data_IF_408687277316
#
_entry.id   IF_408687277316
#
_cell.length_a   1.000
_cell.length_b   1.000
_cell.length_c   1.000
_cell.angle_alpha   90.00
_cell.angle_beta   90.00
_cell.angle_gamma   90.00
#
_symmetry.space_group_name_H-M   'P 1'
#
loop_
_entity.id
_entity.type
_entity.pdbx_description
1 polymer ?
#
# COMPACT_ATOMS: atom_id res chain seq x y z
N UNK A 1 -13.83 -28.26 -34.06
CA UNK A 1 -15.21 -27.53 -35.05
C UNK A 1 -15.81 -28.13 -34.05
N UNK A 2 -15.97 -29.87 -34.07
CA UNK A 2 -16.52 -30.77 -33.04
C UNK A 2 -16.91 -29.72 -31.51
N UNK A 3 -15.76 -29.40 -30.82
CA UNK A 3 -15.96 -29.27 -29.95
C UNK A 3 -16.74 -27.97 -29.37
N UNK A 4 -16.59 -26.64 -30.35
CA UNK A 4 -16.75 -25.62 -30.30
C UNK A 4 -18.31 -25.84 -30.83
N UNK A 5 -19.10 -26.41 -31.69
CA UNK A 5 -20.11 -26.22 -31.81
C UNK A 5 -21.27 -26.98 -30.60
N UNK A 6 -20.24 -28.28 -29.96
CA UNK A 6 -21.10 -28.44 -29.11
C UNK A 6 -21.31 -27.34 -27.71
N UNK A 7 -20.13 -26.75 -27.82
CA UNK A 7 -20.41 -25.53 -26.42
C UNK A 7 -21.24 -24.48 -27.16
N UNK A 8 -21.17 -23.83 -28.22
CA UNK A 8 -22.73 -23.32 -28.41
C UNK A 8 -23.98 -23.92 -28.68
N UNK A 9 -24.01 -24.99 -28.59
CA UNK A 9 -25.21 -25.92 -28.45
C UNK A 9 -25.71 -25.29 -26.33
N UNK A 10 -24.79 -25.77 -25.68
CA UNK A 10 -24.35 -25.95 -24.78
C UNK A 10 -24.64 -24.61 -23.81
N UNK A 11 -24.28 -23.47 -24.68
CA UNK A 11 -24.43 -21.89 -24.38
C UNK A 11 -25.66 -21.26 -24.70
N UNK A 12 -26.90 -22.27 -25.58
CA UNK A 12 -28.22 -21.79 -25.52
C UNK A 12 -28.74 -21.40 -24.65
N UNK A 13 -29.25 -20.26 -24.30
CA UNK A 13 -30.38 -20.15 -23.43
C UNK A 13 -31.64 -20.89 -23.20
N UNK A 14 -32.32 -21.12 -24.08
CA UNK A 14 -33.10 -22.51 -24.08
C UNK A 14 -32.93 -23.47 -23.74
N UNK A 15 -31.78 -24.40 -23.86
CA UNK A 15 -30.90 -25.50 -23.26
C UNK A 15 -31.00 -25.25 -21.62
N UNK A 16 -30.11 -24.12 -21.34
CA UNK A 16 -29.71 -24.00 -19.98
C UNK A 16 -31.16 -23.84 -18.91
N UNK A 17 -31.96 -23.34 -19.44
CA UNK A 17 -33.47 -22.62 -18.77
C UNK A 17 -33.92 -24.38 -18.36
N UNK A 18 -34.01 -25.34 -19.78
CA UNK A 18 -34.80 -26.39 -19.41
C UNK A 18 -34.13 -27.78 -19.28
N UNK A 19 -32.79 -27.87 -19.47
CA UNK A 19 -31.72 -28.70 -18.45
C UNK A 19 -31.33 -28.54 -17.12
N UNK A 20 -31.24 -27.33 -16.89
CA UNK A 20 -29.85 -27.22 -15.36
C UNK A 20 -31.44 -27.01 -14.68
N UNK A 21 -30.73 -27.62 -13.09
CA UNK A 21 -31.81 -27.22 -11.58
C UNK A 21 -31.38 -25.45 -10.98
N UNK A 22 -29.97 -25.23 -11.27
CA UNK A 22 -29.61 -23.74 -11.25
C UNK A 22 -29.12 -23.45 -12.44
N UNK A 23 -29.90 -22.43 -13.06
CA UNK A 23 -29.66 -22.07 -14.37
C UNK A 23 -28.38 -20.75 -14.20
N UNK A 24 -28.47 -20.15 -13.21
CA UNK A 24 -27.63 -19.13 -13.32
C UNK A 24 -26.08 -19.55 -13.04
N UNK A 25 -26.39 -20.26 -12.11
CA UNK A 25 -24.55 -21.40 -11.50
C UNK A 25 -24.18 -21.94 -13.12
N UNK A 26 -24.93 -22.80 -13.39
CA UNK A 26 -24.38 -23.72 -14.81
C UNK A 26 -23.95 -22.44 -15.98
N UNK A 27 -24.81 -21.30 -16.17
CA UNK A 27 -24.14 -20.01 -17.18
C UNK A 27 -22.89 -19.66 -16.65
N UNK A 28 -22.51 -19.56 -15.37
CA UNK A 28 -21.37 -19.14 -14.55
C UNK A 28 -20.53 -20.15 -15.22
N UNK A 29 -20.65 -21.39 -14.39
CA UNK A 29 -19.60 -21.91 -14.93
C UNK A 29 -19.11 -22.42 -16.73
N UNK A 30 -19.99 -22.52 -17.43
CA UNK A 30 -19.77 -22.11 -18.45
C UNK A 30 -19.08 -21.40 -19.22
N UNK A 31 -19.39 -19.88 -18.71
CA UNK A 31 -18.62 -18.90 -18.92
C UNK A 31 -17.37 -18.90 -18.43
N UNK A 32 -16.74 -19.10 -17.18
CA UNK A 32 -15.69 -19.13 -17.01
C UNK A 32 -14.76 -21.06 -17.88
N UNK A 33 -15.24 -21.76 -17.80
CA UNK A 33 -14.38 -22.73 -19.29
C UNK A 33 -14.75 -22.01 -20.10
N UNK A 34 -15.52 -21.50 -21.20
CA UNK A 34 -15.46 -20.45 -22.20
C UNK A 34 -14.19 -19.75 -22.09
N UNK A 35 -13.98 -19.00 -21.13
CA UNK A 35 -12.92 -18.01 -20.76
C UNK A 35 -11.34 -18.16 -20.65
N UNK A 36 -11.42 -19.86 -20.24
CA UNK A 36 -10.63 -20.62 -20.32
C UNK A 36 -9.57 -21.13 -21.21
N UNK A 37 -10.99 -21.64 -22.27
CA UNK A 37 -11.02 -22.39 -23.72
C UNK A 37 -10.58 -21.08 -24.24
N UNK A 38 -10.80 -19.77 -24.22
CA UNK A 38 -10.58 -18.85 -25.54
C UNK A 38 -8.74 -18.45 -25.01
N UNK A 39 -8.18 -18.75 -24.14
CA UNK A 39 -6.76 -18.49 -23.99
C UNK A 39 -5.78 -19.89 -24.18
N UNK A 40 -6.28 -21.01 -24.50
CA UNK A 40 -5.89 -22.13 -24.66
C UNK A 40 -6.24 -22.37 -26.26
N UNK A 41 -7.13 -21.89 -27.14
CA UNK A 41 -7.25 -22.01 -28.57
C UNK A 41 -7.18 -20.64 -29.41
N UNK A 42 -6.46 -19.91 -29.80
CA UNK A 42 -5.82 -18.81 -29.93
C UNK A 42 -6.98 -18.34 -30.98
N UNK A 43 -7.01 -19.87 -32.09
CA UNK A 43 -7.73 -19.65 -33.46
C UNK A 43 -8.92 -19.53 -33.41
N UNK A 44 -9.58 -19.90 -31.73
CA UNK A 44 -11.22 -19.86 -31.71
C UNK A 44 -11.66 -18.78 -31.15
N UNK A 45 -10.55 -17.88 -30.36
CA UNK A 45 -10.73 -17.47 -29.09
C UNK A 45 -12.02 -16.44 -28.91
N UNK A 46 -11.84 -15.62 -30.55
CA UNK A 46 -12.98 -14.41 -30.84
C UNK A 46 -14.30 -15.19 -30.17
N UNK A 47 -14.41 -16.56 -31.39
CA UNK A 47 -16.42 -17.21 -30.88
C UNK A 47 -16.51 -17.68 -29.10
N UNK A 48 -15.41 -18.35 -28.55
CA UNK A 48 -15.51 -18.77 -27.34
C UNK A 48 -15.47 -17.49 -26.74
N UNK A 49 -15.21 -15.93 -26.75
CA UNK A 49 -15.39 -14.70 -26.01
C UNK A 49 -16.78 -14.34 -25.94
N UNK A 50 -17.46 -14.62 -27.51
CA UNK A 50 -19.01 -14.01 -27.55
C UNK A 50 -19.80 -15.21 -27.15
N UNK A 51 -19.41 -16.76 -26.93
CA UNK A 51 -20.34 -17.76 -26.18
C UNK A 51 -20.40 -17.17 -24.94
N UNK A 52 -19.08 -17.01 -24.01
CA UNK A 52 -18.89 -16.35 -22.81
C UNK A 52 -19.90 -15.20 -22.00
N UNK A 53 -19.52 -14.54 -23.56
CA UNK A 53 -20.40 -13.18 -23.18
C UNK A 53 -22.33 -13.06 -23.35
N UNK A 54 -22.73 -14.41 -23.98
CA UNK A 54 -24.17 -14.85 -24.43
C UNK A 54 -24.11 -15.22 -22.96
N UNK A 55 -23.49 -16.30 -22.15
CA UNK A 55 -24.24 -16.79 -20.93
C UNK A 55 -23.84 -15.57 -19.51
N UNK A 56 -22.88 -14.72 -19.61
CA UNK A 56 -22.99 -13.53 -18.69
C UNK A 56 -24.72 -12.88 -19.27
N UNK A 57 -25.16 -12.41 -20.42
CA UNK A 57 -26.16 -11.59 -20.66
C UNK A 57 -27.38 -12.62 -20.22
N UNK A 58 -27.53 -13.79 -20.57
CA UNK A 58 -28.41 -15.03 -20.29
C UNK A 58 -28.41 -14.91 -18.71
N UNK A 59 -27.79 -14.69 -17.87
CA UNK A 59 -28.04 -14.87 -16.54
C UNK A 59 -28.48 -13.32 -15.84
N UNK A 60 -27.55 -12.57 -16.54
CA UNK A 60 -28.40 -10.95 -16.26
C UNK A 60 -29.89 -10.73 -16.51
N UNK A 61 -30.54 -11.32 -17.52
CA UNK A 61 -31.65 -11.26 -17.96
C UNK A 61 -32.60 -12.32 -17.24
N UNK A 62 -32.02 -13.45 -16.69
CA UNK A 62 -33.01 -13.94 -16.14
C UNK A 62 -33.11 -13.06 -14.25
N UNK A 63 -32.38 -12.11 -14.12
CA UNK A 63 -31.86 -11.35 -13.38
C UNK A 63 -33.18 -10.66 -13.17
N UNK A 64 -33.26 -10.03 -14.08
CA UNK A 64 -33.75 -8.54 -14.76
C UNK A 64 -35.60 -8.82 -14.35
N UNK A 65 -35.68 -10.30 -14.52
CA UNK A 65 -37.08 -10.81 -14.68
C UNK A 65 -38.10 -10.97 -12.55
N UNK A 66 -37.25 -10.36 -11.92
CA UNK A 66 -37.45 -10.80 -10.94
C UNK A 66 -38.09 -9.40 -10.38
N UNK A 67 -39.39 -9.97 -9.80
CA UNK A 67 -40.46 -8.82 -9.29
C UNK A 67 -40.42 -8.25 -8.31
N UNK A 68 -40.16 -8.49 -7.45
CA UNK A 68 -39.97 -8.30 -5.80
C UNK A 68 -38.54 -8.25 -5.66
N UNK A 69 -38.30 -7.68 -4.18
CA UNK A 69 -37.11 -7.69 -3.57
C UNK A 69 -37.30 -9.13 -2.47
N UNK A 70 -38.09 -9.72 -2.26
CA UNK A 70 -37.83 -10.92 -1.88
C UNK A 70 -37.39 -11.79 -2.27
N UNK A 71 -37.54 -11.66 -3.77
CA UNK A 71 -37.47 -13.08 -4.90
C UNK A 71 -35.48 -12.51 -5.34
N UNK A 72 -35.22 -11.67 -5.17
CA UNK A 72 -34.05 -11.37 -5.53
C UNK A 72 -33.29 -11.03 -3.98
N UNK A 73 -33.63 -11.05 -2.80
CA UNK A 73 -33.04 -11.35 -1.63
C UNK A 73 -32.97 -13.01 -1.16
N UNK A 74 -33.73 -13.86 -1.95
CA UNK A 74 -33.50 -15.01 -2.00
C UNK A 74 -32.40 -15.69 -2.87
N UNK A 75 -32.44 -15.38 -4.49
CA UNK A 75 -31.26 -15.55 -5.17
C UNK A 75 -30.05 -15.09 -4.56
N UNK A 76 -29.97 -13.48 -4.25
CA UNK A 76 -28.36 -13.48 -4.36
C UNK A 76 -28.09 -13.95 -2.86
N UNK A 77 -28.90 -14.40 -1.80
CA UNK A 77 -28.72 -15.02 -0.37
C UNK A 77 -28.32 -17.02 -0.64
N UNK A 78 -28.95 -17.36 -1.67
CA UNK A 78 -28.95 -19.03 -2.03
C UNK A 78 -27.42 -19.31 -1.92
N UNK A 79 -27.59 -20.72 -0.89
CA UNK A 79 -26.27 -21.10 -0.68
C UNK A 79 -26.41 -22.91 -0.92
N UNK A 80 -25.99 -23.64 -1.48
CA UNK A 80 -26.24 -24.80 -2.05
C UNK A 80 -25.50 -25.90 -1.28
N UNK A 81 -24.68 -25.30 -0.15
CA UNK A 81 -24.18 -26.45 0.66
C UNK A 81 -24.36 -26.08 2.16
N UNK A 82 -25.41 -24.38 2.70
CA UNK A 82 -25.94 -24.28 3.81
C UNK A 82 -26.87 -23.94 3.62
N UNK A 83 -27.98 -24.55 3.27
CA UNK A 83 -29.38 -24.06 2.89
C UNK A 83 -29.69 -23.23 4.43
N UNK A 84 -30.43 -22.46 4.33
CA UNK A 84 -30.58 -21.34 5.49
C UNK A 84 -31.50 -22.50 6.27
N UNK A 85 -31.17 -22.66 7.21
CA UNK A 85 -32.08 -23.29 8.22
C UNK A 85 -33.29 -21.86 8.68
N UNK A 86 -34.34 -22.95 8.77
CA UNK A 86 -35.45 -21.89 8.71
C UNK A 86 -35.35 -21.45 10.47
N UNK A 87 -34.21 -20.72 11.03
CA UNK A 87 -34.06 -19.97 12.14
C UNK A 87 -34.63 -18.40 11.81
N UNK A 88 -35.54 -18.12 12.72
CA UNK A 88 -36.03 -16.52 12.41
C UNK A 88 -35.23 -15.14 12.97
N UNK A 89 -33.97 -15.47 12.44
CA UNK A 89 -33.05 -14.51 12.66
C UNK A 89 -33.13 -13.64 11.18
N UNK A 90 -34.29 -12.96 10.80
CA UNK A 90 -34.56 -12.17 9.88
C UNK A 90 -33.12 -11.02 9.64
N UNK A 91 -31.86 -10.95 10.00
CA UNK A 91 -31.26 -10.01 10.45
C UNK A 91 -29.64 -10.11 9.53
N UNK A 92 -29.56 -10.88 8.98
CA UNK A 92 -27.99 -10.54 8.03
C UNK A 92 -28.21 -11.23 7.36
N UNK A 93 -28.58 -10.78 6.19
CA UNK A 93 -28.37 -10.74 4.72
C UNK A 93 -26.60 -11.31 4.19
N UNK A 94 -26.22 -12.44 3.85
CA UNK A 94 -24.92 -13.04 4.21
C UNK A 94 -24.20 -12.68 2.56
N UNK A 95 -25.48 -12.61 1.91
CA UNK A 95 -25.14 -12.49 0.34
C UNK A 95 -23.90 -13.59 -0.35
N UNK A 96 -24.12 -14.40 0.46
CA UNK A 96 -23.47 -15.76 -0.67
C UNK A 96 -23.42 -15.95 -1.56
N UNK A 97 -24.38 -15.73 -2.78
CA UNK A 97 -24.26 -16.28 -3.94
C UNK A 97 -23.80 -14.77 -4.62
N UNK A 98 -24.01 -13.91 -4.02
CA UNK A 98 -23.39 -12.28 -4.40
C UNK A 98 -22.16 -12.02 -4.57
N UNK A 99 -21.15 -12.88 -3.58
CA UNK A 99 -19.80 -13.43 -3.21
C UNK A 99 -19.45 -13.97 -4.21
N UNK A 100 -20.01 -15.18 -4.45
CA UNK A 100 -19.75 -16.35 -5.48
C UNK A 100 -19.72 -16.00 -6.84
N UNK A 101 -20.87 -14.87 -7.36
CA UNK A 101 -20.84 -14.24 -8.81
C UNK A 101 -19.87 -13.15 -9.32
N UNK A 102 -19.37 -12.37 -7.97
CA UNK A 102 -17.74 -11.53 -7.59
C UNK A 102 -16.27 -12.70 -8.18
N UNK A 103 -16.66 -13.65 -7.30
CA UNK A 103 -15.57 -14.44 -7.42
C UNK A 103 -15.37 -14.82 -9.10
N UNK A 104 -16.14 -15.23 -9.57
CA UNK A 104 -16.83 -15.83 -11.08
C UNK A 104 -16.87 -14.66 -11.98
N UNK A 105 -16.29 -13.38 -11.43
CA UNK A 105 -16.03 -12.27 -12.63
C UNK A 105 -17.52 -11.78 -13.07
N UNK A 106 -18.62 -12.67 -12.74
CA UNK A 106 -19.40 -11.52 -13.60
C UNK A 106 -20.33 -10.35 -13.54
N UNK A 107 -20.02 -9.84 -14.29
CA UNK A 107 -19.65 -7.78 -14.29
C UNK A 107 -20.83 -7.87 -14.59
N UNK A 108 -21.29 -8.33 -15.62
CA UNK A 108 -23.34 -7.85 -16.38
C UNK A 108 -24.02 -8.23 -14.65
N UNK A 109 -23.94 -9.30 -14.31
CA UNK A 109 -25.06 -9.42 -13.23
C UNK A 109 -24.84 -9.10 -12.22
N UNK A 110 -23.81 -8.41 -11.55
CA UNK A 110 -22.81 -7.69 -10.60
C UNK A 110 -24.29 -6.18 -10.59
N UNK A 111 -23.27 -5.85 -12.08
CA UNK A 111 -23.60 -4.22 -11.71
C UNK A 111 -25.43 -4.21 -12.60
N UNK A 112 -26.12 -4.87 -12.61
CA UNK A 112 -27.52 -5.18 -12.46
C UNK A 112 -28.33 -3.91 -11.86
N UNK A 113 -28.88 -3.48 -12.54
CA UNK A 113 -29.90 -2.31 -11.92
C UNK A 113 -30.51 -2.98 -10.68
N UNK A 114 -31.17 -3.58 -10.63
CA UNK A 114 -31.93 -4.63 -9.33
C UNK A 114 -30.76 -4.80 -8.23
N UNK A 115 -29.85 -5.71 -8.40
CA UNK A 115 -28.44 -5.95 -7.65
C UNK A 115 -28.22 -4.69 -7.09
N UNK A 116 -28.07 -3.51 -7.48
CA UNK A 116 -26.75 -2.30 -6.90
C UNK A 116 -28.11 -1.20 -6.48
N UNK A 117 -28.99 -1.46 -6.52
CA UNK A 117 -29.81 -0.91 -5.83
C UNK A 117 -30.50 -2.08 -4.39
N UNK A 118 -30.46 -2.85 -4.24
CA UNK A 118 -30.08 -3.81 -3.20
C UNK A 118 -28.79 -3.44 -2.49
N UNK A 119 -27.91 -3.67 -2.90
CA UNK A 119 -26.67 -2.39 -2.36
C UNK A 119 -26.47 -1.37 -1.88
N UNK A 120 -27.36 -0.94 -2.44
CA UNK A 120 -26.75 0.53 -2.19
C UNK A 120 -28.40 0.99 -0.88
N UNK A 121 -29.23 0.20 -0.89
CA UNK A 121 -29.99 -0.06 0.34
C UNK A 121 -29.18 -0.75 1.59
N UNK A 122 -28.34 -1.64 1.38
CA UNK A 122 -27.57 -2.40 1.84
C UNK A 122 -26.12 -1.11 2.89
N UNK A 123 -25.65 -0.60 2.07
CA UNK A 123 -24.96 0.45 1.91
C UNK A 123 -25.04 1.71 2.66
N UNK A 124 -26.63 2.20 2.85
CA UNK A 124 -26.64 3.39 3.27
C UNK A 124 -27.66 3.12 4.48
N UNK A 125 -27.89 1.73 5.36
CA UNK A 125 -28.61 1.21 5.64
C UNK A 125 -28.96 2.48 7.01
N UNK A 126 -29.61 2.89 8.08
CA UNK A 126 -29.86 3.42 9.10
C UNK A 126 -29.77 5.15 8.65
N UNK A 127 -29.45 5.16 7.55
CA UNK A 127 -29.22 6.74 7.15
C UNK A 127 -30.51 6.81 6.61
N UNK A 128 -31.59 7.01 6.87
CA UNK A 128 -32.71 7.56 5.88
C UNK A 128 -32.47 9.10 5.08
N UNK A 129 -32.51 8.74 3.81
CA UNK A 129 -33.01 9.91 2.80
C UNK A 129 -31.26 10.17 2.78
N UNK A 130 -30.48 9.75 3.13
CA UNK A 130 -29.34 10.43 2.75
C UNK A 130 -28.54 10.22 1.73
N UNK A 131 -29.21 9.07 0.69
CA UNK A 131 -29.13 9.15 -1.01
C UNK A 131 -29.27 10.54 -2.04
N UNK A 132 -30.26 11.03 -1.10
CA UNK A 132 -31.37 12.28 -1.84
C UNK A 132 -30.61 13.21 -1.39
N UNK A 133 -29.65 13.32 -0.71
CA UNK A 133 -29.40 14.84 0.02
C UNK A 133 -28.78 15.44 -1.23
N UNK A 134 -28.47 17.09 -1.23
CA UNK A 134 -27.52 17.57 -2.17
C UNK A 134 -26.40 17.20 -1.96
N UNK A 135 -25.58 17.62 -2.50
CA UNK A 135 -23.91 17.08 -2.61
C UNK A 135 -23.11 17.50 -1.50
N UNK A 136 -23.52 18.58 -1.41
CA UNK A 136 -22.71 19.83 -0.20
C UNK A 136 -23.23 19.63 1.32
N UNK A 137 -24.69 18.84 1.37
CA UNK A 137 -24.81 18.45 2.36
C UNK A 137 -24.38 17.22 3.01
N UNK A 138 -23.62 16.17 1.68
CA UNK A 138 -23.41 15.05 2.30
C UNK A 138 -21.69 14.86 2.56
N UNK A 139 -21.39 16.30 1.97
CA UNK A 139 -19.84 16.51 1.91
C UNK A 139 -19.74 17.06 3.95
N UNK A 140 -20.53 18.01 4.15
CA UNK A 140 -20.59 18.64 5.33
C UNK A 140 -20.57 17.02 6.61
N UNK A 141 -21.80 16.09 6.30
CA UNK A 141 -22.08 15.53 7.30
C UNK A 141 -20.80 14.52 7.23
N UNK A 142 -20.06 13.76 6.10
CA UNK A 142 -19.38 12.95 5.73
C UNK A 142 -17.70 14.00 6.79
N UNK A 143 -17.56 15.25 6.32
CA UNK A 143 -16.29 15.44 6.95
C UNK A 143 -16.44 16.17 8.65
N UNK A 144 -18.27 16.27 9.03
CA UNK A 144 -18.47 15.91 10.32
C UNK A 144 -18.14 14.22 11.13
N UNK A 145 -18.80 13.42 10.41
CA UNK A 145 -18.55 12.53 10.92
C UNK A 145 -16.91 12.18 11.03
N UNK A 146 -16.11 12.63 9.88
CA UNK A 146 -14.68 12.17 9.63
C UNK A 146 -14.13 12.92 10.86
N UNK A 147 -14.32 13.94 11.25
CA UNK A 147 -13.61 14.42 12.42
C UNK A 147 -13.81 14.21 14.02
N UNK A 148 -14.86 13.77 13.79
CA UNK A 148 -15.35 12.76 14.96
C UNK A 148 -14.95 11.26 15.36
N UNK A 149 -14.44 10.73 14.23
CA UNK A 149 -13.88 9.45 14.18
C UNK A 149 -13.12 9.01 15.38
N UNK A 150 -11.87 9.02 16.10
CA UNK A 150 -11.24 9.43 17.43
C UNK A 150 -12.36 9.26 18.57
N UNK A 151 -13.16 9.47 18.62
CA UNK A 151 -14.46 9.35 19.84
C UNK A 151 -15.13 8.61 19.24
N UNK A 152 -15.91 8.68 18.21
CA UNK A 152 -16.55 7.38 17.67
C UNK A 152 -15.80 5.54 18.27
N UNK A 153 -14.79 5.81 16.95
CA UNK A 153 -14.19 4.72 17.56
C UNK A 153 -13.56 4.20 19.24
N UNK A 154 -13.48 5.07 19.65
CA UNK A 154 -13.21 4.87 21.24
C UNK A 154 -14.90 4.72 21.99
N UNK A 155 -15.94 5.15 21.71
CA UNK A 155 -16.90 5.16 22.57
C UNK A 155 -17.32 3.85 21.70
N UNK A 156 -17.39 3.19 20.64
CA UNK A 156 -17.31 1.59 19.90
C UNK A 156 -16.67 0.96 20.88
N UNK A 157 -15.26 0.70 21.29
CA UNK A 157 -14.60 -0.22 21.89
C UNK A 157 -15.01 -0.59 23.43
N UNK A 158 -15.53 0.93 24.11
CA UNK A 158 -16.13 1.12 25.41
C UNK A 158 -17.25 0.74 25.44
N UNK A 159 -18.46 1.04 24.88
CA UNK A 159 -19.74 0.57 24.75
C UNK A 159 -20.49 0.28 23.05
N UNK A 160 -20.42 -0.91 23.17
CA UNK A 160 -20.73 -1.84 21.33
C UNK A 160 -22.30 -1.75 21.21
N UNK A 161 -22.76 -1.71 22.11
CA UNK A 161 -24.44 -2.02 22.57
C UNK A 161 -25.03 -0.82 22.44
N UNK A 162 -24.55 0.75 22.62
CA UNK A 162 -25.22 2.05 22.46
C UNK A 162 -25.49 2.45 21.31
N UNK A 163 -26.30 3.36 20.89
CA UNK A 163 -27.05 4.07 19.64
C UNK A 163 -25.84 4.57 18.87
N UNK A 164 -24.28 4.98 19.55
CA UNK A 164 -23.49 5.07 18.79
C UNK A 164 -22.60 3.95 17.89
N UNK A 165 -22.34 2.69 18.54
CA UNK A 165 -21.92 1.61 18.34
C UNK A 165 -22.78 0.76 17.39
N UNK A 166 -24.05 1.12 17.52
CA UNK A 166 -25.24 0.83 16.32
C UNK A 166 -25.02 1.55 14.68
N UNK A 167 -24.48 2.93 14.92
CA UNK A 167 -24.15 3.81 13.50
C UNK A 167 -22.52 3.34 13.10
N UNK A 168 -22.11 2.69 14.15
CA UNK A 168 -20.54 2.37 13.71
C UNK A 168 -20.53 1.24 12.66
N UNK A 169 -21.82 0.51 13.60
CA UNK A 169 -21.86 -1.21 12.44
C UNK A 169 -21.82 -0.55 10.79
N UNK A 170 -23.19 0.10 10.68
CA UNK A 170 -22.95 0.73 8.86
C UNK A 170 -22.02 0.46 8.73
N UNK A 171 -22.27 0.06 7.30
CA UNK A 171 -20.90 -0.23 6.31
C UNK A 171 -20.48 0.93 5.50
N UNK A 172 -21.12 2.16 6.08
CA UNK A 172 -20.69 3.57 4.65
C UNK A 172 -19.97 4.48 5.45
N UNK A 173 -20.33 4.18 7.79
CA UNK A 173 -19.90 4.84 8.53
C UNK A 173 -18.44 4.32 8.71
N UNK A 174 -17.89 2.97 8.78
CA UNK A 174 -16.89 2.24 8.81
C UNK A 174 -15.94 2.45 7.35
N UNK A 175 -16.53 3.01 6.18
CA UNK A 175 -15.71 3.07 5.30
C UNK A 175 -15.66 4.60 5.44
N UNK A 176 -15.98 5.56 6.02
CA UNK A 176 -15.84 6.82 6.38
C UNK A 176 -14.83 6.77 7.21
N UNK A 177 -14.50 6.27 8.63
CA UNK A 177 -13.83 6.36 9.39
C UNK A 177 -12.61 5.85 9.07
N UNK A 178 -12.50 4.63 8.47
CA UNK A 178 -10.67 4.01 7.51
C UNK A 178 -10.57 4.83 6.81
N UNK A 179 -11.29 5.91 6.25
CA UNK A 179 -10.58 6.31 4.76
C UNK A 179 -10.41 7.64 5.30
N UNK A 180 -11.04 8.42 6.73
CA UNK A 180 -10.02 9.65 7.51
C UNK A 180 -9.28 8.97 8.40
N UNK A 181 -9.27 8.24 9.10
CA UNK A 181 -7.98 7.22 9.90
C UNK A 181 -6.63 7.39 8.93
N UNK A 182 -6.86 6.82 7.01
CA UNK A 182 -5.98 6.89 6.68
C UNK A 182 -5.26 8.10 6.32
N UNK A 183 -6.20 9.26 5.86
CA UNK A 183 -5.59 10.49 5.34
C UNK A 183 -5.08 10.90 6.38
N UNK A 184 -5.69 10.78 8.07
CA UNK A 184 -4.64 11.49 9.26
C UNK A 184 -3.38 10.77 9.05
N UNK A 185 -3.31 9.28 9.00
CA UNK A 185 -2.01 8.79 8.78
C UNK A 185 -1.20 9.74 8.04
N UNK A 186 -1.31 9.76 6.27
CA UNK A 186 -0.86 11.02 5.76
C UNK A 186 -0.24 12.00 6.43
N UNK A 187 -1.07 12.74 6.90
CA UNK A 187 -0.54 13.98 7.27
C UNK A 187 -0.09 13.65 8.06
N UNK A 188 0.11 12.88 9.10
CA UNK A 188 1.29 12.37 10.31
C UNK A 188 2.59 11.88 9.16
N UNK A 189 2.66 11.28 7.94
CA UNK A 189 4.08 11.39 7.11
C UNK A 189 4.20 12.77 6.73
N UNK A 190 3.44 13.51 6.31
CA UNK A 190 3.81 15.08 5.89
C UNK A 190 4.13 15.68 6.63
N UNK A 191 3.46 15.52 8.27
CA UNK A 191 4.27 16.27 9.14
C UNK A 191 5.84 15.95 9.46
N UNK A 192 6.21 14.70 9.21
CA UNK A 192 7.67 13.65 9.91
C UNK A 192 8.48 14.23 8.41
N UNK A 193 7.74 14.93 6.84
CA UNK A 193 8.78 14.70 6.23
C UNK A 193 8.74 16.62 6.07
N UNK A 194 8.10 17.32 6.67
CA UNK A 194 8.73 18.07 6.58
C UNK A 194 9.23 19.63 8.00
N UNK A 195 9.54 17.86 9.03
CA UNK A 195 10.78 18.06 9.89
C UNK A 195 9.55 19.19 11.02
N UNK A 196 8.54 19.43 11.14
CA UNK A 196 7.55 19.89 12.11
C UNK A 196 7.99 19.15 13.30
N UNK A 197 8.96 19.88 13.97
CA UNK A 197 8.44 19.50 16.09
C UNK A 197 7.79 20.34 16.56
N UNK A 198 6.53 20.19 16.23
CA UNK A 198 5.45 20.39 17.20
C UNK A 198 5.87 21.21 18.56
N UNK A 199 6.45 19.96 19.25
CA UNK A 199 7.52 20.29 20.39
C UNK A 199 7.83 22.06 20.71
N UNK A 200 9.21 21.93 19.54
CA UNK A 200 9.80 23.09 19.17
C UNK A 200 9.21 24.38 18.83
N UNK A 201 7.95 23.97 18.24
CA UNK A 201 7.27 24.81 18.04
C UNK A 201 6.38 26.02 18.95
N UNK A 202 6.00 24.70 20.17
CA UNK A 202 5.07 25.49 21.08
C UNK A 202 5.65 25.82 21.84
N UNK A 203 7.54 25.68 22.03
CA UNK A 203 8.34 25.55 23.08
C UNK A 203 8.93 27.40 23.06
N UNK A 204 9.23 27.37 21.68
CA UNK A 204 9.42 28.87 21.01
C UNK A 204 11.17 28.57 21.38
N UNK A 205 11.84 27.84 21.36
CA UNK A 205 13.40 27.70 21.38
C UNK A 205 13.75 27.02 19.73
N UNK A 206 14.57 28.05 19.69
CA UNK A 206 15.24 27.52 18.20
C UNK A 206 16.58 27.19 18.44
N UNK A 207 16.54 25.85 19.26
CA UNK A 207 17.96 24.73 19.24
C UNK A 207 18.77 24.27 17.59
N UNK A 208 19.49 24.85 17.37
CA UNK A 208 19.72 25.08 16.29
C UNK A 208 20.23 22.85 15.84
N UNK A 209 19.33 22.54 14.83
CA UNK A 209 19.15 20.85 14.64
C UNK A 209 20.19 20.53 14.46
N UNK A 210 21.71 20.28 15.50
CA UNK A 210 22.57 19.22 14.98
C UNK A 210 22.10 18.12 14.31
N UNK A 211 22.37 17.62 12.89
CA UNK A 211 21.72 16.63 12.18
C UNK A 211 22.40 14.83 13.27
N UNK A 212 21.78 14.71 14.41
CA UNK A 212 22.05 13.78 14.80
C UNK A 212 22.37 12.45 13.93
N UNK A 213 22.73 11.53 14.11
CA UNK A 213 23.16 10.35 13.48
C UNK A 213 22.62 9.27 14.53
N UNK A 214 21.33 8.42 14.19
CA UNK A 214 20.40 7.35 15.00
C UNK A 214 19.09 8.15 15.94
N UNK A 215 19.01 9.16 15.39
CA UNK A 215 18.05 9.97 16.69
C UNK A 215 17.09 8.93 17.29
N UNK A 216 16.79 9.15 18.86
CA UNK A 216 16.04 8.41 19.15
C UNK A 216 14.43 8.88 18.82
N UNK A 217 13.35 7.99 18.63
CA UNK A 217 12.16 8.12 17.46
C UNK A 217 11.49 9.09 18.40
N UNK A 218 10.71 9.95 17.44
CA UNK A 218 9.90 11.15 17.73
C UNK A 218 9.09 10.88 18.24
N UNK A 219 8.01 10.89 19.42
CA UNK A 219 6.35 10.96 19.16
C UNK A 219 5.24 11.04 18.06
N UNK A 220 5.98 11.44 17.46
CA UNK A 220 4.75 11.82 16.10
C UNK A 220 5.46 10.38 15.26
N UNK A 221 7.11 9.70 15.28
CA UNK A 221 7.30 8.57 14.64
C UNK A 221 6.59 6.99 15.57
N UNK A 222 6.55 7.39 16.81
CA UNK A 222 5.95 6.82 17.54
C UNK A 222 4.31 6.21 17.52
N UNK A 223 4.08 7.29 16.69
CA UNK A 223 2.25 7.32 16.65
C UNK A 223 2.31 6.42 15.26
N UNK A 224 3.12 6.55 14.21
CA UNK A 224 3.10 5.89 13.18
C UNK A 224 3.77 4.26 12.99
N UNK A 225 4.41 4.15 13.96
CA UNK A 225 4.67 2.69 14.34
C UNK A 225 3.58 2.01 15.11
N UNK A 226 2.45 2.74 15.79
CA UNK A 226 1.52 2.12 16.15
C UNK A 226 0.06 2.11 14.45
N UNK A 227 0.50 2.61 13.89
CA UNK A 227 -0.69 2.96 12.88
C UNK A 227 0.11 1.57 11.89
N UNK A 228 1.83 1.59 11.40
CA UNK A 228 2.23 0.53 11.19
C UNK A 228 1.54 -0.90 11.32
N UNK A 229 1.62 -0.96 12.97
CA UNK A 229 1.69 -2.49 13.15
C UNK A 229 0.02 -2.54 13.13
N UNK A 230 -0.76 -1.62 12.98
CA UNK A 230 -2.29 -1.89 12.96
C UNK A 230 -2.36 -2.17 11.27
N UNK A 231 -1.74 -1.62 10.27
CA UNK A 231 -2.04 -1.98 9.32
C UNK A 231 -1.16 -3.70 8.71
N UNK A 232 -0.44 -3.91 9.27
CA UNK A 232 0.50 -5.31 9.54
C UNK A 232 -0.40 -6.39 10.03
N UNK A 233 -1.32 -6.09 10.78
CA UNK A 233 -2.06 -7.02 11.81
C UNK A 233 -3.12 -6.90 11.16
N UNK A 234 -3.95 -6.03 10.24
CA UNK A 234 -4.91 -6.11 8.84
C UNK A 234 -4.93 -6.85 8.02
N UNK A 235 -3.63 -6.82 7.21
CA UNK A 235 -3.08 -7.88 6.21
C UNK A 235 -3.07 -8.96 6.82
N UNK A 236 -2.63 -9.47 7.55
CA UNK A 236 -2.27 -10.59 8.18
C UNK A 236 -3.20 -11.23 8.55
N UNK A 237 -4.56 -10.53 8.97
CA UNK A 237 -5.67 -11.04 8.98
C UNK A 237 -6.65 -11.31 7.64
N UNK A 238 -6.25 -10.59 6.94
CA UNK A 238 -7.03 -10.51 5.38
C UNK A 238 -6.14 -11.83 4.76
N UNK A 239 -4.60 -11.73 4.58
CA UNK A 239 -3.74 -13.24 4.05
C UNK A 239 -4.35 -14.35 4.33
N UNK A 240 -5.10 -14.40 5.89
CA UNK A 240 -5.81 -15.49 6.65
C UNK A 240 -6.88 -16.43 6.23
N UNK A 241 -7.91 -15.35 5.79
CA UNK A 241 -9.26 -15.42 5.64
C UNK A 241 -9.16 -16.07 4.29
N UNK A 242 -8.19 -14.94 2.72
CA UNK A 242 -8.51 -15.04 1.51
C UNK A 242 -7.85 -16.43 1.43
N UNK A 243 -6.94 -16.66 2.11
CA UNK A 243 -5.47 -17.60 1.14
C UNK A 243 -4.64 -16.59 0.02
N UNK A 244 -3.08 -17.39 0.24
CA UNK A 244 -2.00 -16.37 -0.33
C UNK A 244 -2.38 -16.35 -2.19
N UNK A 245 -2.85 -17.39 -2.31
CA UNK A 245 -3.05 -16.95 -4.07
C UNK A 245 -3.93 -16.62 -4.37
N UNK A 246 -5.19 -16.27 -3.71
CA UNK A 246 -6.35 -14.80 -4.19
C UNK A 246 -5.49 -13.96 -3.50
N UNK A 247 -5.68 -13.42 -2.56
CA UNK A 247 -4.61 -12.44 -1.54
C UNK A 247 -3.81 -12.09 -2.78
N UNK A 248 -2.91 -12.47 -3.49
CA UNK A 248 -1.39 -12.00 -4.43
C UNK A 248 -2.10 -11.20 -5.82
N UNK A 249 -3.23 -12.25 -5.91
CA UNK A 249 -3.60 -11.87 -7.87
C UNK A 249 -4.24 -10.63 -7.26
N UNK A 250 -4.64 -9.57 -6.24
CA UNK A 250 -4.94 -8.59 -6.47
C UNK A 250 -3.75 -7.50 -6.19
N UNK A 251 -3.55 -6.67 -7.08
CA UNK A 251 -2.51 -5.73 -7.62
C UNK A 251 -2.64 -4.93 -6.66
N UNK A 252 -3.71 -4.64 -5.55
CA UNK A 252 -3.56 -3.83 -4.64
C UNK A 252 -3.02 -4.20 -3.14
N UNK A 253 -3.75 -5.48 -3.45
CA UNK A 253 -3.20 -6.15 -2.12
C UNK A 253 -1.41 -6.54 -2.30
N UNK A 254 -1.29 -6.57 -2.92
CA UNK A 254 0.51 -6.72 -3.66
C UNK A 254 1.24 -4.97 -3.46
N UNK A 255 0.30 -4.11 -3.72
CA UNK A 255 0.86 -2.66 -3.11
C UNK A 255 0.82 -2.26 -1.62
N UNK A 256 -0.17 -3.24 -1.04
CA UNK A 256 0.03 -2.92 0.51
C UNK A 256 1.08 -3.53 1.05
N UNK A 257 1.15 -5.39 0.59
CA UNK A 257 1.79 -5.88 0.96
C UNK A 257 3.76 -5.27 1.08
N UNK A 258 3.46 -4.59 -0.13
CA UNK A 258 5.15 -3.97 -0.42
C UNK A 258 5.55 -2.79 0.68
N UNK A 259 4.25 -1.82 0.22
CA UNK A 259 4.24 -0.46 1.27
C UNK A 259 4.89 -1.27 3.03
N UNK A 260 3.99 -2.22 3.57
CA UNK A 260 3.87 -2.78 5.01
C UNK A 260 5.89 -3.43 5.64
N UNK A 261 6.21 -4.11 3.68
CA UNK A 261 7.76 -4.39 4.15
C UNK A 261 8.37 -3.32 3.84
N UNK A 262 8.50 -1.75 3.17
CA UNK A 262 9.26 -0.97 3.01
C UNK A 262 9.12 -0.11 4.90
N UNK A 263 7.52 -0.44 5.38
CA UNK A 263 7.87 0.32 6.71
C UNK A 263 8.80 -0.31 7.57
N UNK A 264 8.86 -1.91 7.65
CA UNK A 264 9.21 -2.96 8.48
C UNK A 264 10.96 -3.15 8.49
N UNK A 265 11.57 -2.47 7.54
CA UNK A 265 13.01 -2.35 6.79
C UNK A 265 13.22 -0.62 7.47
N UNK A 266 12.30 -0.25 6.98
CA UNK A 266 12.72 1.11 7.74
C UNK A 266 12.78 1.03 9.41
N UNK A 267 11.99 0.78 10.10
CA UNK A 267 11.60 -0.01 11.76
C UNK A 267 13.28 -0.55 12.09
N UNK A 268 13.41 -1.30 11.04
CA UNK A 268 14.55 -2.19 11.35
C UNK A 268 15.83 -1.80 11.53
N UNK A 269 16.06 -1.25 10.27
CA UNK A 269 17.33 -0.18 9.70
C UNK A 269 17.38 1.04 11.07
N UNK A 270 16.29 1.52 10.94
CA UNK A 270 16.23 2.64 12.45
C UNK A 270 16.77 2.09 13.93
N UNK A 271 16.37 0.82 14.15
CA UNK A 271 16.83 0.26 15.32
C UNK A 271 17.99 -0.51 14.92
N UNK A 272 18.88 -0.81 14.43
CA UNK A 272 19.74 -0.62 14.14
C UNK A 272 20.79 0.41 13.97
N UNK A 273 20.07 1.29 13.69
CA UNK A 273 20.98 2.53 13.62
C UNK A 273 21.54 3.52 15.28
N UNK A 274 20.43 3.09 15.78
CA UNK A 274 20.08 3.48 16.96
C UNK A 274 21.16 2.73 17.91
N UNK A 275 20.94 1.44 18.00
CA UNK A 275 21.66 0.38 18.21
C UNK A 275 23.64 0.28 18.56
N UNK A 276 23.76 0.59 16.91
CA UNK A 276 24.75 1.20 16.58
C UNK A 276 25.81 2.09 16.92
N UNK A 277 25.25 3.18 16.92
CA UNK A 277 25.47 4.97 17.51
C UNK A 277 25.77 4.59 19.02
N UNK A 278 24.82 3.72 19.79
CA UNK A 278 24.80 3.70 20.80
C UNK A 278 26.05 3.02 22.09
N UNK A 279 26.36 1.82 21.03
CA UNK A 279 27.85 1.24 20.52
C UNK A 279 28.82 1.72 20.89
N UNK A 280 29.08 2.43 19.74
CA UNK A 280 30.17 3.63 19.36
C UNK A 280 30.50 4.33 19.92
N UNK A 281 29.03 4.82 21.27
CA UNK A 281 29.37 6.06 22.20
C UNK A 281 29.69 5.17 23.17
N UNK A 282 29.39 4.28 23.68
CA UNK A 282 30.33 3.64 24.75
C UNK A 282 31.61 2.95 25.04
N UNK A 283 31.98 2.88 23.97
CA UNK A 283 33.29 1.87 23.05
C UNK A 283 34.43 3.48 23.43
N UNK A 284 33.34 4.80 22.73
CA UNK A 284 34.52 6.21 23.23
C UNK A 284 34.39 5.98 24.53
N UNK A 285 33.41 5.56 25.75
CA UNK A 285 33.67 6.00 26.63
C UNK A 285 34.69 5.30 27.53
N UNK A 286 34.32 3.93 27.51
CA UNK A 286 35.57 3.01 27.66
C UNK A 286 37.29 3.05 27.48
N UNK A 287 37.41 3.97 26.03
CA UNK A 287 38.47 4.38 25.88
C UNK A 287 38.88 5.70 26.81
N UNK A 288 38.17 6.71 26.76
CA UNK A 288 38.64 7.49 27.96
C UNK A 288 38.61 7.61 28.99
N UNK A 289 37.89 6.22 29.89
CA UNK A 289 38.28 5.92 31.24
C UNK A 289 39.31 5.15 31.15
N UNK A 290 39.89 3.75 30.51
CA UNK A 290 41.26 3.31 30.19
C UNK A 290 42.79 4.75 30.05
N UNK A 291 42.51 5.48 29.23
CA UNK A 291 43.82 6.85 29.28
C UNK A 291 43.75 7.52 30.79
N UNK A 292 42.62 7.70 31.20
CA UNK A 292 42.46 8.25 32.18
C UNK A 292 42.94 7.49 33.65
N UNK A 293 42.92 5.94 33.69
CA UNK A 293 43.09 5.18 34.71
C UNK A 293 44.65 4.44 34.37
N UNK A 294 45.41 5.12 33.04
CA UNK A 294 47.13 4.81 33.20
C UNK A 294 47.51 5.97 33.55
N UNK A 295 47.14 7.45 34.15
CA UNK A 295 47.96 8.54 34.89
C UNK A 295 47.96 8.18 36.25
N UNK A 296 47.08 7.41 36.91
CA UNK A 296 47.23 7.39 38.49
C UNK A 296 48.00 6.10 38.86
N UNK A 297 48.60 5.38 37.98
CA UNK A 297 49.70 3.97 38.62
C UNK A 297 51.48 4.85 38.21
N UNK A 298 51.78 5.90 37.85
CA UNK A 298 52.62 5.96 37.85
C UNK A 298 53.48 7.59 38.34
N UNK A 299 53.49 7.04 39.78
CA UNK A 299 54.99 7.86 40.46
C UNK A 299 55.84 8.15 39.96
N UNK A 300 55.96 9.58 39.87
CA UNK A 300 57.12 10.24 40.03
C UNK A 300 58.22 10.18 38.46
N UNK A 301 58.23 11.45 38.06
CA UNK A 301 59.20 12.76 38.20
C UNK A 301 58.82 13.45 37.19
N UNK A 302 59.05 14.94 37.35
CA UNK A 302 58.86 15.76 36.57
C UNK A 302 60.28 16.12 35.40
N UNK A 303 59.89 16.23 34.34
CA UNK A 303 60.49 17.50 33.01
C UNK A 303 59.42 17.89 32.09
N UNK A 304 59.83 19.11 32.45
CA UNK A 304 58.84 20.04 30.85
C UNK A 304 59.42 19.50 29.79
N UNK A 305 58.72 19.28 28.93
CA UNK A 305 58.58 19.48 27.64
C UNK A 305 57.28 19.91 27.11
N UNK A 306 57.12 21.10 26.89
CA UNK A 306 55.43 21.13 25.70
C UNK A 306 55.53 21.02 24.73
N UNK A 307 55.08 19.83 24.66
CA UNK A 307 54.40 19.80 22.93
C UNK A 307 53.05 19.98 23.46
N UNK A 308 52.74 20.76 23.20
CA UNK A 308 51.12 20.72 23.00
C UNK A 308 50.58 19.74 21.68
N UNK A 309 50.06 18.42 22.30
CA UNK A 309 49.23 18.05 22.06
C UNK A 309 48.19 18.53 21.95
N UNK A 310 48.12 19.67 21.01
CA UNK A 310 46.39 19.86 20.52
C UNK A 310 45.58 19.14 20.24
N UNK A 311 45.06 18.64 21.65
CA UNK A 311 43.48 17.94 21.11
C UNK A 311 42.78 18.63 20.77
N UNK A 312 42.86 18.68 19.32
CA UNK A 312 41.44 19.58 18.68
C UNK A 312 40.34 18.80 19.57
N UNK A 313 39.49 19.84 19.45
CA UNK A 313 38.22 19.81 20.00
C UNK A 313 37.41 19.24 19.24
N UNK A 314 37.71 18.81 17.87
CA UNK A 314 37.38 17.79 16.31
C UNK A 314 37.54 16.83 16.85
N UNK A 315 38.70 16.00 17.71
CA UNK A 315 38.74 15.02 17.71
C UNK A 315 37.59 13.66 18.69
N UNK A 316 37.17 14.73 19.47
CA UNK A 316 36.02 13.92 19.99
C UNK A 316 34.86 14.34 19.98
N UNK A 317 34.16 13.96 18.25
CA UNK A 317 33.51 14.12 17.84
C UNK A 317 32.61 13.12 18.25
N UNK A 318 31.55 12.99 19.46
CA UNK A 318 30.43 12.27 19.63
C UNK A 318 29.67 11.43 18.86
N UNK A 319 29.67 9.86 18.62
CA UNK A 319 29.03 9.21 17.27
C UNK A 319 27.72 9.60 17.37
N UNK A 320 27.15 10.36 18.00
CA UNK A 320 25.90 11.23 17.63
C UNK A 320 26.14 12.58 16.77
N UNK A 321 26.95 13.42 17.23
CA UNK A 321 27.68 14.56 16.80
C UNK A 321 28.07 15.03 15.54
N UNK A 322 28.27 13.44 14.58
CA UNK A 322 29.29 13.67 13.25
C UNK A 322 28.26 14.57 12.61
N UNK A 323 29.00 15.67 11.69
CA UNK A 323 28.16 16.32 10.81
C UNK A 323 27.52 15.36 9.76
N UNK A 324 26.43 15.07 8.83
CA UNK A 324 25.71 14.64 7.86
C UNK A 324 26.65 14.16 7.05
N UNK A 325 27.72 15.67 6.34
CA UNK A 325 28.57 15.31 5.38
C UNK A 325 29.76 14.20 5.42
N UNK A 326 29.79 13.63 6.88
CA UNK A 326 30.99 12.69 6.68
C UNK A 326 30.20 11.72 7.45
N UNK A 327 29.53 11.86 6.94
CA UNK A 327 28.67 10.02 7.29
C UNK A 327 29.05 9.36 5.65
N UNK A 328 28.97 7.91 6.38
CA UNK A 328 29.28 7.19 5.67
C UNK A 328 28.21 6.61 4.72
N UNK A 329 28.75 6.44 3.42
CA UNK A 329 27.45 6.28 2.05
C UNK A 329 26.06 5.02 2.37
N UNK A 330 26.78 4.49 2.87
CA UNK A 330 26.24 3.16 3.32
C UNK A 330 25.70 3.18 5.36
N UNK A 331 25.75 4.15 5.31
CA UNK A 331 25.29 4.49 6.84
C UNK A 331 23.72 4.11 6.80
N UNK A 332 23.40 3.35 8.01
CA UNK A 332 21.94 2.49 8.01
C UNK A 332 20.86 3.71 8.15
N UNK A 333 21.10 4.99 9.11
CA UNK A 333 20.40 6.18 8.93
C UNK A 333 19.71 6.18 7.49
N UNK A 334 20.63 6.47 6.44
CA UNK A 334 20.61 7.42 5.17
C UNK A 334 20.10 6.38 4.43
N UNK A 335 20.12 5.29 4.50
CA UNK A 335 19.23 4.13 3.80
C UNK A 335 17.98 3.67 4.45
N UNK A 336 17.70 3.99 5.47
CA UNK A 336 16.09 4.36 6.57
C UNK A 336 15.42 5.28 5.58
N UNK A 337 15.94 6.81 6.00
CA UNK A 337 15.18 7.62 5.08
C UNK A 337 15.15 7.27 3.89
N UNK A 338 15.72 6.97 2.94
CA UNK A 338 15.26 6.73 1.54
C UNK A 338 14.27 5.60 1.60
N UNK A 339 14.43 4.38 2.29
CA UNK A 339 13.47 3.44 2.25
C UNK A 339 11.88 3.81 2.93
N UNK A 340 12.82 4.20 3.62
CA UNK A 340 10.87 5.45 4.25
C UNK A 340 10.27 6.51 3.27
N UNK A 341 10.96 7.30 2.06
CA UNK A 341 10.45 8.12 1.54
C UNK A 341 9.85 7.55 0.53
N UNK A 342 10.45 6.16 0.23
CA UNK A 342 9.79 5.49 -0.91
C UNK A 342 8.51 4.52 -0.55
N UNK A 343 8.14 4.19 0.53
CA UNK A 343 7.07 3.63 1.36
C UNK A 343 6.16 4.67 1.65
N UNK A 344 6.51 5.94 1.66
CA UNK A 344 5.71 7.09 1.57
C UNK A 344 5.06 7.39 0.40
N UNK A 345 5.88 7.62 -1.11
CA UNK A 345 5.17 7.05 -1.87
C UNK A 345 4.03 6.36 -2.37
N UNK A 346 4.50 4.51 -1.89
CA UNK A 346 3.44 3.53 -2.00
C UNK A 346 2.63 4.28 -1.50
N UNK A 347 2.66 4.32 0.02
CA UNK A 347 1.28 5.21 1.15
C UNK A 347 0.45 5.82 0.17
N UNK A 348 1.07 7.13 -0.18
CA UNK A 348 -0.06 8.18 -1.02
C UNK A 348 -0.46 7.51 -2.36
N UNK A 349 0.15 6.61 -3.12
CA UNK A 349 -0.74 5.99 -3.74
C UNK A 349 -1.38 5.14 -3.99
N UNK A 350 -2.19 4.46 -2.33
CA UNK A 350 -3.13 4.48 -1.60
C UNK A 350 -4.73 4.83 -2.18
N UNK A 351 -4.27 6.16 -1.81
CA UNK A 351 -5.69 7.08 -2.18
C UNK A 351 -6.24 6.92 -3.38
N UNK A 352 -5.62 6.47 -4.23
CA UNK A 352 -6.27 6.40 -5.67
C UNK A 352 -7.17 5.27 -5.55
N UNK A 353 -7.27 4.35 -4.47
CA UNK A 353 -8.31 3.67 -4.25
C UNK A 353 -9.34 4.04 -3.48
N UNK A 354 -9.46 4.68 -2.88
CA UNK A 354 -10.55 5.79 -2.81
C UNK A 354 -11.84 6.20 -3.57
N UNK A 355 -10.84 7.28 -4.78
CA UNK A 355 -11.35 7.40 -6.08
C UNK A 355 -12.40 6.49 -6.39
N UNK A 356 -12.49 5.20 -6.61
CA UNK A 356 -13.31 4.07 -7.31
C UNK A 356 -14.83 4.45 -6.83
N UNK A 357 -15.44 4.91 -5.31
CA UNK A 357 -16.41 4.74 -4.96
C UNK A 357 -17.23 6.06 -5.38
N UNK A 358 -16.36 7.25 -5.59
CA UNK A 358 -16.64 8.60 -6.50
C UNK A 358 -17.22 8.35 -7.95
N UNK A 359 -19.06 8.42 -7.92
CA UNK A 359 -19.11 7.92 -9.63
C UNK A 359 -18.53 8.77 -10.67
N UNK A 360 -18.18 9.71 -10.45
CA UNK A 360 -17.27 10.59 -11.32
C UNK A 360 -15.85 10.55 -11.83
N UNK A 361 -14.95 9.76 -10.62
CA UNK A 361 -13.75 9.53 -11.03
C UNK A 361 -13.38 7.67 -10.90
N UNK A 362 -14.34 7.08 -10.42
CA UNK A 362 -14.29 5.68 -10.21
C UNK A 362 -14.24 4.89 -11.41
N UNK A 363 -15.21 5.86 -12.64
CA UNK A 363 -14.27 5.36 -13.76
C UNK A 363 -13.33 6.06 -14.53
N UNK A 364 -12.80 6.53 -14.75
CA UNK A 364 -11.63 7.41 -14.66
C UNK A 364 -10.82 6.60 -14.06
N UNK A 365 -10.83 6.08 -13.39
CA UNK A 365 -9.41 5.26 -12.31
C UNK A 365 -9.56 3.79 -12.53
N UNK A 366 -10.44 3.31 -13.00
CA UNK A 366 -10.67 2.13 -13.98
C UNK A 366 -9.88 1.59 -15.71
N UNK A 367 -10.64 2.98 -15.96
CA UNK A 367 -9.88 3.26 -17.01
C UNK A 367 -8.54 3.17 -17.67
N UNK A 368 -7.85 4.32 -16.33
CA UNK A 368 -6.38 4.54 -16.14
C UNK A 368 -5.70 2.82 -16.15
N UNK A 369 -6.13 2.09 -14.63
CA UNK A 369 -6.06 0.78 -14.47
C UNK A 369 -5.87 -0.31 -15.34
N UNK A 370 -6.84 -0.34 -16.37
CA UNK A 370 -6.77 -1.19 -17.69
C UNK A 370 -5.72 -0.29 -18.75
N UNK A 371 -5.46 0.53 -19.28
CA UNK A 371 -4.21 1.29 -19.74
C UNK A 371 -2.74 0.64 -19.23
N UNK A 372 -2.87 0.77 -18.03
CA UNK A 372 -1.42 0.68 -17.63
C UNK A 372 -0.99 -0.36 -17.98
N UNK A 373 -1.33 -1.59 -17.89
CA UNK A 373 -1.42 -2.96 -18.43
C UNK A 373 -0.70 -2.84 -19.95
N UNK A 374 -1.35 -1.88 -20.80
CA UNK A 374 -0.85 -1.63 -22.57
C UNK A 374 0.39 -0.86 -22.22
N UNK A 375 0.37 -0.12 -21.70
CA UNK A 375 1.67 0.66 -21.09
C UNK A 375 2.81 -0.18 -20.86
N UNK A 376 2.74 -0.86 -19.93
CA UNK A 376 3.65 -1.80 -19.56
C UNK A 376 3.71 -2.96 -20.84
N UNK A 377 3.42 -3.30 -21.61
CA UNK A 377 3.43 -4.51 -22.66
C UNK A 377 4.47 -3.45 -24.05
N UNK A 378 3.73 -1.60 -23.72
CA UNK A 378 5.09 -1.18 -24.71
C UNK A 378 6.29 -0.47 -24.17
N UNK A 379 5.98 -0.86 -23.17
CA UNK A 379 7.94 -0.19 -22.23
C UNK A 379 8.85 -1.54 -22.05
N UNK A 380 8.49 -2.56 -22.71
CA UNK A 380 8.96 -3.72 -23.24
C UNK A 380 10.18 -3.60 -24.09
N UNK A 381 9.55 -2.60 -25.40
CA UNK A 381 10.04 -1.86 -26.77
C UNK A 381 10.79 -0.84 -25.97
N UNK A 382 10.72 0.37 -25.70
CA UNK A 382 11.22 1.33 -25.15
C UNK A 382 12.18 0.81 -24.18
N UNK A 383 12.37 0.18 -23.67
CA UNK A 383 13.49 -0.79 -22.77
C UNK A 383 14.57 -1.15 -23.47
N UNK A 384 14.02 -1.95 -24.69
CA UNK A 384 14.90 -2.18 -25.51
C UNK A 384 15.49 -1.62 -26.19
N UNK A 385 14.82 -0.21 -26.58
CA UNK A 385 15.87 0.70 -27.53
C UNK A 385 17.18 1.42 -26.35
N UNK A 386 16.33 1.56 -25.15
CA UNK A 386 16.78 2.25 -24.13
C UNK A 386 18.32 1.57 -24.08
N UNK A 387 18.25 0.15 -23.72
CA UNK A 387 19.32 -0.33 -24.07
C UNK A 387 20.12 -0.85 -24.94
N UNK A 388 19.72 -0.53 -25.99
CA UNK A 388 21.01 -0.72 -27.33
C UNK A 388 21.21 0.58 -27.54
N UNK A 389 21.08 2.01 -26.79
CA UNK A 389 21.50 3.26 -27.06
C UNK A 389 22.22 3.26 -25.41
N UNK A 390 22.12 2.54 -24.65
CA UNK A 390 22.92 2.62 -23.63
C UNK A 390 24.28 2.40 -23.88
N UNK A 391 24.74 1.19 -24.19
CA UNK A 391 25.38 0.35 -24.63
C UNK A 391 26.16 1.00 -26.00
N UNK A 392 25.62 1.69 -26.90
CA UNK A 392 26.35 2.68 -28.03
C UNK A 392 26.89 3.66 -27.32
N UNK A 393 26.79 4.77 -26.28
CA UNK A 393 27.01 5.69 -25.39
C UNK A 393 28.07 5.19 -24.72
N UNK A 394 27.77 4.22 -23.80
CA UNK A 394 28.75 3.41 -22.83
C UNK A 394 30.30 3.20 -24.01
N UNK A 395 29.75 2.90 -25.39
CA UNK A 395 30.92 2.51 -25.83
C UNK A 395 31.69 3.81 -26.40
N UNK A 396 31.07 4.28 -26.81
CA UNK A 396 31.84 5.99 -27.16
C UNK A 396 32.53 6.24 -26.43
N UNK A 397 31.77 6.83 -25.05
CA UNK A 397 32.55 7.43 -24.06
C UNK A 397 33.24 7.09 -22.90
N UNK A 398 33.15 5.31 -23.05
CA UNK A 398 33.67 4.77 -22.04
C UNK A 398 35.57 5.29 -21.82
N UNK A 399 36.48 6.01 -22.99
CA UNK A 399 37.73 6.06 -23.02
C UNK A 399 38.13 7.23 -22.79
N UNK A 400 36.75 8.68 -22.69
CA UNK A 400 36.76 9.79 -21.98
C UNK A 400 37.01 9.19 -20.45
N UNK A 401 36.10 8.46 -20.05
CA UNK A 401 35.55 8.46 -18.80
C UNK A 401 36.87 7.82 -18.11
N UNK A 402 37.49 7.01 -18.98
CA UNK A 402 39.09 6.32 -18.12
C UNK A 402 39.81 7.40 -18.38
N UNK A 403 40.40 8.34 -19.41
CA UNK A 403 41.47 9.36 -18.92
C UNK A 403 40.94 10.54 -18.13
N UNK A 404 39.47 10.65 -18.16
CA UNK A 404 39.39 11.81 -16.60
C UNK A 404 39.57 10.93 -15.18
N UNK A 405 39.19 9.76 -15.21
CA UNK A 405 39.57 8.72 -13.98
C UNK A 405 41.11 8.61 -14.00
N UNK A 406 41.96 8.52 -14.60
CA UNK A 406 43.32 8.82 -14.51
C UNK A 406 43.83 10.18 -14.38
N UNK A 407 43.32 11.25 -14.53
CA UNK A 407 43.36 12.42 -14.14
C UNK A 407 43.10 12.90 -12.58
N UNK A 408 42.68 12.31 -12.57
CA UNK A 408 41.92 12.30 -11.10
C UNK A 408 43.08 11.61 -9.82
N UNK A 409 43.50 10.19 -10.43
CA UNK A 409 44.75 9.81 -9.60
C UNK A 409 46.01 10.19 -9.67
N UNK A 410 46.21 10.80 -10.30
CA UNK A 410 47.68 11.36 -10.56
C UNK A 410 47.77 13.26 -9.75
N UNK A 411 46.68 13.76 -9.89
CA UNK A 411 46.79 14.90 -9.01
C UNK A 411 46.93 14.33 -7.56
N UNK A 412 48.12 14.39 -7.26
CA UNK A 412 48.28 14.07 -5.43
C UNK A 412 48.04 15.69 -5.14
N UNK A 413 46.92 15.89 -4.55
CA UNK A 413 46.64 17.00 -4.02
C UNK A 413 45.42 17.23 -3.57
N UNK A 414 44.58 16.36 -2.78
CA UNK A 414 43.23 16.44 -2.29
C UNK A 414 42.31 17.07 -3.09
N UNK A 415 41.34 16.89 -3.32
CA UNK A 415 39.95 17.06 -3.62
C UNK A 415 39.05 15.73 -3.62
N UNK A 416 38.54 15.83 -2.15
CA UNK A 416 36.98 15.03 -1.74
C UNK A 416 36.10 15.04 -3.18
N UNK A 417 36.33 16.35 -3.99
CA UNK A 417 35.81 16.39 -5.58
C UNK A 417 35.91 15.59 -6.43
N UNK A 418 37.16 14.60 -6.96
CA UNK A 418 37.26 13.84 -8.06
C UNK A 418 36.33 12.53 -8.22
N UNK A 419 36.14 11.97 -6.94
CA UNK A 419 35.63 10.83 -6.55
C UNK A 419 34.30 10.92 -7.00
N UNK A 420 33.13 12.56 -6.33
CA UNK A 420 32.10 12.56 -6.27
C UNK A 420 31.63 12.88 -7.86
N UNK A 421 32.80 13.54 -8.56
CA UNK A 421 32.44 13.84 -10.36
C UNK A 421 32.52 12.70 -11.04
N UNK A 422 32.83 11.69 -10.76
CA UNK A 422 33.01 10.45 -11.59
C UNK A 422 31.85 9.43 -11.25
N UNK A 423 31.54 9.71 -9.85
CA UNK A 423 30.27 9.02 -9.44
C UNK A 423 28.98 9.56 -9.77
N UNK A 424 29.00 10.58 -9.91
CA UNK A 424 27.69 11.34 -10.11
C UNK A 424 27.62 11.59 -11.80
N UNK A 425 28.61 11.49 -12.47
CA UNK A 425 28.68 11.25 -13.79
C UNK A 425 28.39 10.32 -14.73
N UNK A 426 28.90 8.94 -14.20
CA UNK A 426 28.65 7.74 -14.58
C UNK A 426 27.57 6.16 -14.22
N UNK A 427 26.94 6.68 -12.66
CA UNK A 427 25.82 5.90 -11.78
C UNK A 427 24.66 6.35 -12.32
N UNK A 428 24.25 6.95 -13.40
CA UNK A 428 22.70 7.41 -13.75
C UNK A 428 22.15 6.72 -14.59
#
# INVERSE_FOLDING_TARGET
RSRINAYKALSSPCYISLSSRDPIMTAFDLNRELKRLSRIENEFKQEYEQLAQQCQEYSAALLAETRSSKELEIILNYDSENPPVLSETTEKMHLSRLKLDIRYKQKKFVSHAHCQQLLASLWYEGLPGFRRRHSVIKILITTFVGFLFPLLSIAYLLMPRSSIGRIMRQPFIKFICHSVSYIFFLILLFVVSLRIDFAKVLSGIEEESNERRGPPPNPVEIAIMFYVAGFIWAEIKQLYQEGLHQYMADTWNLLDWVTNCLYVATIVLRVMAYVKVNQEERDLQNKSISVNGSHNSSGVHHTHDHHNLTTDPASISTGHNVRRRDWNAWDPTLISEGIFAAANIFSSLKLVYIFTINPHLGPLQISLGRMVHDILKFSVLILLVAFAFACGLNQLFWYYARMKKSECEQDVGFDEYCAKEIHKHFSK
#
